data_IF_294549449083
#
_entry.id   IF_294549449083
#
_cell.length_a   1.000
_cell.length_b   1.000
_cell.length_c   1.000
_cell.angle_alpha   90.00
_cell.angle_beta   90.00
_cell.angle_gamma   90.00
#
_symmetry.space_group_name_H-M   'P 1'
#
loop_
_entity.id
_entity.type
_entity.pdbx_description
1 polymer ?
#
# COMPACT_ATOMS: atom_id res chain seq x y z
N UNK A 1 7.82 1.36 -26.64
CA UNK A 1 7.11 2.90 -26.23
C UNK A 1 8.04 3.58 -25.82
N UNK A 2 7.99 4.58 -25.85
CA UNK A 2 8.89 6.02 -25.45
C UNK A 2 7.74 6.65 -24.41
N UNK A 3 8.10 5.99 -22.70
CA UNK A 3 7.74 6.48 -21.95
C UNK A 3 8.39 7.80 -21.15
N UNK A 4 7.07 8.80 -20.83
CA UNK A 4 7.39 10.17 -20.31
C UNK A 4 8.26 9.42 -18.86
N UNK A 5 8.98 10.73 -17.87
CA UNK A 5 9.08 10.10 -16.59
C UNK A 5 7.90 9.91 -15.55
N UNK A 6 7.26 10.96 -16.12
CA UNK A 6 5.84 10.43 -15.20
C UNK A 6 5.24 9.27 -15.19
N UNK A 7 5.42 8.74 -16.62
CA UNK A 7 4.59 7.20 -16.55
C UNK A 7 5.92 6.07 -15.92
N UNK A 8 6.95 6.55 -16.39
CA UNK A 8 8.12 5.74 -15.59
C UNK A 8 8.16 5.75 -13.59
N UNK A 9 7.90 6.97 -13.18
CA UNK A 9 7.28 7.30 -11.86
C UNK A 9 6.22 6.23 -11.10
N UNK A 10 4.88 6.32 -12.46
CA UNK A 10 3.71 5.26 -12.07
C UNK A 10 4.08 4.10 -11.90
N UNK A 11 4.66 3.64 -13.27
CA UNK A 11 5.16 2.25 -12.64
C UNK A 11 6.11 1.81 -11.88
N UNK A 12 6.86 2.61 -11.19
CA UNK A 12 7.27 1.79 -9.98
C UNK A 12 6.42 2.08 -8.72
N UNK A 13 5.74 3.32 -8.91
CA UNK A 13 4.39 3.12 -7.73
C UNK A 13 3.55 1.71 -7.91
N UNK A 14 3.38 0.89 -9.26
CA UNK A 14 2.53 0.24 -8.92
C UNK A 14 3.92 -0.97 -9.00
N UNK A 15 4.79 -1.57 -8.96
CA UNK A 15 5.71 -2.32 -9.01
C UNK A 15 6.04 -2.01 -6.88
N UNK A 16 5.90 -0.76 -6.19
CA UNK A 16 6.38 -0.99 -4.96
C UNK A 16 4.62 -1.69 -4.57
N UNK A 17 4.05 -1.64 -5.41
CA UNK A 17 2.48 -1.88 -4.34
C UNK A 17 2.47 -3.37 -4.94
N UNK A 18 3.09 -4.02 -5.76
CA UNK A 18 3.23 -5.18 -5.98
C UNK A 18 4.18 -6.07 -4.90
N UNK A 19 5.55 -5.27 -4.63
CA UNK A 19 6.08 -5.78 -3.51
C UNK A 19 5.54 -5.76 -2.36
N UNK A 20 4.49 -4.85 -1.97
CA UNK A 20 4.12 -4.43 -0.99
C UNK A 20 2.84 -5.99 -0.95
N UNK A 21 2.15 -6.15 -1.57
CA UNK A 21 1.43 -7.23 -1.59
C UNK A 21 1.81 -8.23 -1.36
N UNK A 22 2.59 -8.99 -1.99
CA UNK A 22 3.23 -9.87 -1.98
C UNK A 22 4.06 -10.01 -0.35
N UNK A 23 4.62 -8.89 -0.07
CA UNK A 23 5.23 -9.25 1.28
C UNK A 23 4.24 -9.42 2.44
N UNK A 24 2.67 -8.78 2.21
CA UNK A 24 1.55 -8.86 3.01
C UNK A 24 1.06 -10.56 2.78
N UNK A 25 0.91 -11.07 2.03
CA UNK A 25 0.62 -12.03 1.73
C UNK A 25 1.59 -13.31 2.32
N UNK A 26 2.49 -13.31 2.33
CA UNK A 26 3.55 -14.17 3.48
C UNK A 26 3.74 -13.61 4.98
N UNK A 27 2.49 -12.81 5.54
CA UNK A 27 2.20 -12.15 6.61
C UNK A 27 3.01 -10.65 7.23
N UNK A 28 3.37 -10.81 6.32
CA UNK A 28 4.46 -9.24 7.26
C UNK A 28 3.63 -8.31 6.51
N UNK A 29 3.59 -7.48 7.61
CA UNK A 29 2.17 -6.09 7.89
C UNK A 29 3.37 -5.07 7.50
N UNK A 30 2.56 -4.15 6.62
CA UNK A 30 2.86 -3.28 5.95
C UNK A 30 3.77 -2.22 6.71
N UNK A 31 4.60 -1.52 6.07
CA UNK A 31 5.29 -0.19 6.52
C UNK A 31 4.32 0.72 6.05
N UNK A 32 5.00 1.85 6.27
CA UNK A 32 4.54 3.19 5.72
C UNK A 32 4.38 3.44 4.43
N UNK A 33 5.78 3.31 3.51
CA UNK A 33 5.78 3.46 2.30
C UNK A 33 5.07 2.22 1.38
N UNK A 34 4.86 1.18 1.89
CA UNK A 34 4.28 -0.08 1.37
C UNK A 34 2.55 0.16 1.26
N UNK A 35 2.28 0.61 2.52
CA UNK A 35 1.09 0.98 2.59
C UNK A 35 0.30 2.57 1.67
N UNK A 36 0.90 3.30 1.67
CA UNK A 36 1.18 4.33 0.27
C UNK A 36 1.22 3.87 -0.82
N UNK A 37 2.14 3.27 -1.36
CA UNK A 37 2.02 2.34 -2.74
C UNK A 37 0.33 1.42 -3.29
N UNK A 38 0.41 0.62 -1.74
CA UNK A 38 -0.85 -0.11 -1.98
C UNK A 38 -2.15 0.91 -2.24
N UNK A 39 -2.09 1.23 -1.71
CA UNK A 39 -3.10 2.72 -1.57
C UNK A 39 -3.55 3.59 -2.81
N UNK A 40 -2.57 3.78 -3.50
CA UNK A 40 -2.11 4.20 -4.60
C UNK A 40 -2.04 3.47 -5.85
N UNK A 41 -1.73 2.55 -6.25
CA UNK A 41 -1.75 1.28 -7.31
C UNK A 41 -3.20 0.97 -7.34
N UNK A 42 -4.07 1.02 -5.88
CA UNK A 42 -5.20 1.04 -6.35
C UNK A 42 -6.28 1.33 -6.76
N UNK A 43 -5.80 2.58 -6.05
CA UNK A 43 -6.54 3.99 -7.21
C UNK A 43 -6.53 4.03 -8.46
N UNK A 44 -5.16 4.03 -8.61
CA UNK A 44 -4.20 3.98 -10.08
C UNK A 44 -5.32 3.03 -10.77
N UNK A 45 -5.40 1.61 -10.47
CA UNK A 45 -6.02 0.62 -11.59
C UNK A 45 -7.74 1.06 -11.37
N UNK A 46 -8.33 1.50 -10.26
CA UNK A 46 -9.25 2.21 -10.22
C UNK A 46 -10.22 2.92 -11.18
N UNK A 47 -9.26 4.23 -11.18
CA UNK A 47 -9.17 5.52 -12.10
C UNK A 47 -9.15 5.32 -13.82
N UNK A 48 -8.40 3.57 -14.35
CA UNK A 48 -8.37 2.89 -15.56
C UNK A 48 -9.57 2.27 -15.93
N UNK A 49 -10.84 1.68 -15.13
CA UNK A 49 -11.37 1.28 -15.20
C UNK A 49 -12.88 2.84 -15.47
N UNK A 50 -13.34 2.33 -16.54
CA UNK A 50 -14.97 3.13 -16.57
C UNK A 50 -15.74 3.39 -15.07
N UNK A 51 -15.15 4.68 -14.33
CA UNK A 51 -16.31 4.46 -13.20
C UNK A 51 -17.69 4.96 -13.10
N UNK A 52 -18.62 4.21 -12.50
CA UNK A 52 -19.54 4.58 -12.05
C UNK A 52 -19.81 5.55 -11.13
N UNK A 53 -20.08 7.16 -11.21
CA UNK A 53 -19.67 8.02 -10.31
C UNK A 53 -18.20 8.54 -9.02
N UNK A 54 -17.81 8.84 -9.24
CA UNK A 54 -16.79 9.65 -8.18
C UNK A 54 -17.51 9.63 -6.48
N UNK A 55 -18.53 9.42 -6.47
CA UNK A 55 -18.93 8.80 -4.83
C UNK A 55 -18.24 7.64 -4.83
N UNK A 56 -18.39 6.31 -6.14
CA UNK A 56 -17.97 4.93 -5.98
C UNK A 56 -16.27 5.34 -5.86
N UNK A 57 -15.53 6.08 -6.67
CA UNK A 57 -14.49 6.01 -6.53
C UNK A 57 -13.73 6.55 -4.94
N UNK A 58 -14.31 7.41 -4.64
CA UNK A 58 -13.91 7.58 -2.91
C UNK A 58 -14.24 6.75 -2.05
N UNK A 59 -15.43 6.21 -2.00
CA UNK A 59 -15.68 4.99 -1.28
C UNK A 59 -14.70 3.43 -1.67
N UNK A 60 -14.02 3.36 -2.82
CA UNK A 60 -13.31 2.36 -2.95
C UNK A 60 -11.62 3.01 -2.42
N UNK A 61 -11.14 4.19 -2.28
CA UNK A 61 -9.98 4.82 -1.67
C UNK A 61 -10.03 4.32 -0.44
N UNK A 62 -11.03 5.15 0.07
CA UNK A 62 -11.27 4.70 2.00
C UNK A 62 -11.08 3.23 2.00
N UNK A 63 -11.89 2.16 1.55
CA UNK A 63 -11.85 1.10 2.00
C UNK A 63 -10.15 0.19 1.66
N UNK A 64 -9.36 0.54 0.24
CA UNK A 64 -8.32 0.21 0.82
C UNK A 64 -7.38 0.79 1.51
N UNK A 65 -7.55 1.98 1.61
CA UNK A 65 -6.60 3.35 2.76
C UNK A 65 -7.11 2.22 4.39
N UNK A 66 -8.03 2.01 4.53
CA UNK A 66 -8.46 1.48 5.74
C UNK A 66 -7.72 -0.28 6.46
N UNK A 67 -7.81 -0.86 5.09
CA UNK A 67 -7.03 -2.13 4.80
C UNK A 67 -5.61 -1.94 5.25
N UNK A 68 -5.14 -1.19 4.51
CA UNK A 68 -3.27 -0.72 4.42
C UNK A 68 -3.16 0.33 6.17
N UNK A 69 -3.96 0.67 6.25
CA UNK A 69 -3.60 1.56 7.82
C UNK A 69 -3.83 0.17 9.03
N UNK A 70 -4.58 -0.59 8.85
CA UNK A 70 -4.94 -1.54 9.77
C UNK A 70 -3.36 -2.19 9.97
N UNK A 71 -2.98 -2.87 8.64
CA UNK A 71 -2.10 -3.80 8.27
C UNK A 71 -0.58 -2.71 9.14
N UNK A 72 -0.39 -1.38 8.77
CA UNK A 72 0.37 -0.35 9.52
C UNK A 72 0.35 -0.48 11.14
N UNK A 73 -0.41 0.27 10.97
CA UNK A 73 -1.26 0.34 12.50
C UNK A 73 -1.12 -0.70 13.49
N UNK A 74 -1.18 -1.97 13.15
CA UNK A 74 -0.83 -3.26 13.75
C UNK A 74 1.09 -3.73 14.01
N UNK A 75 1.15 -3.23 12.52
CA UNK A 75 2.87 -3.23 12.41
C UNK A 75 3.69 -2.44 13.83
N UNK A 76 2.95 -1.72 14.06
CA UNK A 76 3.78 -0.74 15.41
C UNK A 76 3.60 -1.17 16.40
N UNK A 77 2.90 -1.73 16.74
CA UNK A 77 2.88 -2.72 17.91
C UNK A 77 3.31 -4.01 18.12
N UNK A 78 4.83 -3.34 17.86
CA UNK A 78 6.02 -4.54 18.41
C UNK A 78 6.30 -4.18 19.74
N UNK A 79 6.36 -5.31 20.43
CA UNK A 79 6.96 -4.63 22.18
C UNK A 79 8.65 -4.61 21.94
N UNK A 80 8.82 -3.05 22.80
CA UNK A 80 10.27 -2.99 22.18
C UNK A 80 10.75 -4.50 22.21
N UNK A 81 12.41 -4.69 21.87
CA UNK A 81 13.18 -6.04 22.55
C UNK A 81 13.41 -5.39 23.86
N UNK A 82 12.63 -6.03 25.33
CA UNK A 82 13.10 -5.62 26.30
C UNK A 82 14.64 -6.95 26.62
N UNK A 83 15.03 -6.64 27.33
CA UNK A 83 16.57 -7.16 27.91
C UNK A 83 16.43 -8.55 27.48
N UNK A 84 17.01 -8.95 26.66
CA UNK A 84 17.96 -10.24 27.16
C UNK A 84 19.14 -10.07 27.15
N UNK A 85 20.06 -8.82 27.92
CA UNK A 85 21.47 -8.99 28.32
C UNK A 85 21.02 -8.92 30.28
N UNK A 86 21.25 -10.16 30.59
CA UNK A 86 20.96 -10.37 32.04
C UNK A 86 22.01 -11.18 32.38
N UNK A 87 23.23 -11.08 32.89
CA UNK A 87 24.15 -11.90 33.65
C UNK A 87 25.02 -12.10 32.55
#
# INVERSE_FOLDING_TARGET
>A
MKLTDREVDKLLMSVAAMIARDRRARGVKLNYPEAVAVIASGLMERARSPIDSAAAFAGYGVSIALLALGDWAAGRRRPRRGGANGL
#
